data_IF_752912006845
#
_entry.id   IF_752912006845
#
_cell.length_a   1.000
_cell.length_b   1.000
_cell.length_c   1.000
_cell.angle_alpha   90.00
_cell.angle_beta   90.00
_cell.angle_gamma   90.00
#
_symmetry.space_group_name_H-M   'P 1'
#
loop_
_entity.id
_entity.type
_entity.pdbx_description
1 polymer ?
#
# COMPACT_ATOMS: atom_id res chain seq x y z
N UNK A 1 2.33 15.98 12.57
CA UNK A 1 3.41 14.95 12.71
C UNK A 1 2.31 14.03 13.11
N UNK A 2 2.15 12.56 11.99
CA UNK A 2 0.86 11.45 12.31
C UNK A 2 2.00 10.26 12.52
N UNK A 3 1.44 9.04 13.28
CA UNK A 3 1.85 8.18 14.04
C UNK A 3 1.49 6.87 12.83
N UNK A 4 2.41 6.47 12.09
CA UNK A 4 1.96 5.47 11.45
C UNK A 4 2.79 4.14 11.81
N UNK A 5 1.67 2.87 11.39
CA UNK A 5 2.27 1.02 11.99
C UNK A 5 2.39 0.75 10.89
N UNK A 6 3.32 -0.30 10.42
CA UNK A 6 3.78 -0.74 8.91
C UNK A 6 4.08 -2.27 9.39
N UNK A 7 2.85 -2.74 8.92
CA UNK A 7 2.91 -4.38 9.37
C UNK A 7 3.71 -4.42 8.12
N UNK A 8 4.71 -5.19 7.93
CA UNK A 8 5.48 -5.93 7.03
C UNK A 8 6.59 -5.13 7.02
N UNK A 9 8.56 -6.00 7.77
CA UNK A 9 9.57 -5.09 7.29
C UNK A 9 10.55 -5.87 5.65
N UNK A 10 9.79 -5.34 5.25
CA UNK A 10 10.14 -5.74 3.80
C UNK A 10 10.63 -4.75 3.15
N UNK A 11 11.08 -4.89 1.76
CA UNK A 11 11.45 -3.75 1.16
C UNK A 11 10.55 -2.92 1.15
N UNK A 12 9.07 -3.22 0.39
CA UNK A 12 8.45 -2.17 0.82
C UNK A 12 7.68 -1.64 1.72
N UNK A 13 7.64 -2.01 2.65
CA UNK A 13 7.50 -1.76 4.04
C UNK A 13 9.21 -0.36 4.74
N UNK A 14 10.06 -1.07 4.47
CA UNK A 14 11.01 0.01 4.38
C UNK A 14 11.01 1.24 3.58
N UNK A 15 10.72 0.88 2.66
CA UNK A 15 10.26 1.87 1.17
C UNK A 15 8.92 3.22 1.68
N UNK A 16 8.11 2.44 2.01
CA UNK A 16 7.35 3.63 2.28
C UNK A 16 7.16 4.10 3.82
N UNK A 17 7.83 3.38 4.81
CA UNK A 17 8.08 3.98 6.01
C UNK A 17 9.26 5.25 5.36
N UNK A 18 10.08 4.88 5.03
CA UNK A 18 11.20 5.81 4.60
C UNK A 18 10.34 7.23 4.35
N UNK A 19 9.48 7.22 3.25
CA UNK A 19 8.78 7.97 2.65
C UNK A 19 7.85 8.79 3.99
N UNK A 20 7.19 8.28 4.94
CA UNK A 20 6.43 8.97 5.86
C UNK A 20 7.45 9.59 6.67
N UNK A 21 8.71 8.99 7.19
CA UNK A 21 9.70 9.54 7.75
C UNK A 21 10.50 10.82 7.18
N UNK A 22 10.72 11.06 6.07
CA UNK A 22 11.30 11.92 5.35
C UNK A 22 10.15 12.91 5.31
N UNK A 23 8.78 13.01 5.23
CA UNK A 23 7.82 13.45 5.60
C UNK A 23 7.42 13.96 7.03
N UNK A 24 8.39 13.82 8.06
CA UNK A 24 8.34 14.36 9.39
C UNK A 24 7.12 12.85 10.29
N UNK A 25 6.94 11.92 9.77
CA UNK A 25 6.17 11.52 10.45
C UNK A 25 7.13 10.34 11.47
N UNK A 26 5.75 9.87 12.32
CA UNK A 26 6.58 8.76 13.72
C UNK A 26 6.29 7.37 12.74
N UNK A 27 7.09 7.02 12.67
CA UNK A 27 6.95 5.57 12.19
C UNK A 27 7.44 4.30 12.89
N UNK A 28 6.60 3.34 13.32
CA UNK A 28 6.77 1.89 13.88
C UNK A 28 6.51 0.69 12.80
N UNK A 29 7.28 -0.40 13.23
CA UNK A 29 7.08 -1.71 12.34
C UNK A 29 7.14 -2.79 13.36
N UNK A 30 5.88 -3.27 13.03
CA UNK A 30 5.33 -4.81 13.06
C UNK A 30 5.86 -5.73 12.50
N UNK A 31 6.48 -6.76 12.73
CA UNK A 31 7.30 -7.58 12.39
C UNK A 31 6.15 -8.96 12.28
N UNK A 32 6.08 -9.69 11.18
CA UNK A 32 5.19 -10.97 11.17
C UNK A 32 5.62 -12.05 12.28
N UNK A 33 6.88 -12.25 12.57
CA UNK A 33 7.56 -12.74 13.65
C UNK A 33 7.09 -12.33 14.93
N UNK A 34 6.89 -11.23 15.03
CA UNK A 34 6.49 -10.80 16.83
C UNK A 34 5.30 -11.58 17.52
N UNK A 35 5.90 -12.47 18.65
CA UNK A 35 5.36 -13.42 19.42
C UNK A 35 4.05 -12.01 20.34
N UNK A 36 4.34 -11.12 20.29
CA UNK A 36 4.24 -9.75 21.29
C UNK A 36 3.35 -8.97 20.43
N UNK A 37 1.76 -8.99 20.48
CA UNK A 37 0.84 -8.10 20.37
C UNK A 37 0.75 -6.53 20.65
N UNK A 38 1.61 -5.45 19.89
CA UNK A 38 1.28 -4.52 19.62
C UNK A 38 0.27 -3.66 20.36
N UNK A 39 0.54 -3.16 21.40
CA UNK A 39 -0.60 -2.51 22.34
C UNK A 39 -0.89 -0.84 21.71
N UNK A 40 -0.35 -0.52 20.86
CA UNK A 40 -0.97 0.61 20.45
C UNK A 40 -0.59 1.02 18.91
N UNK A 41 -1.40 1.12 18.28
CA UNK A 41 -1.02 0.94 16.52
C UNK A 41 -1.05 2.65 16.16
N UNK A 42 -0.70 3.51 15.30
CA UNK A 42 -0.53 4.64 14.65
C UNK A 42 -2.25 5.05 14.14
N UNK A 43 -2.49 6.49 13.44
CA UNK A 43 -3.25 6.60 13.18
C UNK A 43 -3.53 5.94 11.66
N UNK A 44 -2.24 5.75 10.81
CA UNK A 44 -2.11 5.08 9.67
C UNK A 44 -1.92 4.15 10.18
N UNK A 45 -2.40 2.72 9.08
CA UNK A 45 -1.84 1.84 9.33
C UNK A 45 -1.42 1.15 7.88
N UNK A 46 -0.33 0.48 7.65
CA UNK A 46 0.00 0.24 6.40
C UNK A 46 0.33 -1.31 6.00
N UNK A 47 -0.51 -2.03 5.62
CA UNK A 47 -0.48 -3.54 5.68
C UNK A 47 0.45 -3.66 4.24
N UNK A 48 1.57 -3.85 4.92
CA UNK A 48 3.21 -4.00 3.91
C UNK A 48 3.37 -5.54 3.88
N UNK A 49 2.26 -6.56 3.71
CA UNK A 49 2.72 -7.68 3.85
C UNK A 49 2.11 -8.80 2.49
N UNK A 50 2.56 -9.79 2.48
CA UNK A 50 1.79 -10.50 1.05
C UNK A 50 -0.05 -10.87 1.67
N UNK A 51 -0.82 -10.74 0.76
CA UNK A 51 -2.33 -10.71 0.96
C UNK A 51 -2.57 -11.82 2.01
N UNK A 52 -2.27 -13.03 1.74
CA UNK A 52 -2.54 -13.99 2.33
C UNK A 52 -2.92 -13.78 3.76
N UNK A 53 -1.99 -13.15 4.21
CA UNK A 53 -1.21 -12.52 5.82
C UNK A 53 -2.15 -11.55 6.02
N UNK A 54 -2.86 -10.66 5.32
CA UNK A 54 -3.91 -9.49 5.83
C UNK A 54 -4.89 -10.00 6.68
N UNK A 55 -5.61 -11.50 6.54
CA UNK A 55 -6.53 -11.64 7.27
C UNK A 55 -6.40 -11.98 8.89
N UNK A 56 -5.31 -12.57 9.21
CA UNK A 56 -4.56 -12.46 10.26
C UNK A 56 -4.58 -11.37 11.04
N UNK A 57 -3.66 -10.79 10.60
CA UNK A 57 -3.76 -8.98 10.93
C UNK A 57 -4.78 -8.12 11.58
N UNK A 58 -6.06 -8.59 10.42
CA UNK A 58 -7.52 -7.99 10.89
C UNK A 58 -7.65 -8.86 11.99
N UNK A 59 -7.86 -9.66 12.11
CA UNK A 59 -8.60 -10.48 13.37
C UNK A 59 -7.97 -10.48 14.29
N UNK A 60 -6.22 -10.34 14.83
CA UNK A 60 -5.94 -10.01 15.67
C UNK A 60 -5.86 -8.86 16.42
N UNK A 61 -5.84 -8.03 15.60
CA UNK A 61 -5.76 -6.15 15.85
C UNK A 61 -7.27 -5.31 15.49
N UNK A 62 -8.23 -6.20 15.78
CA UNK A 62 -9.57 -5.62 14.79
C UNK A 62 -10.09 -4.09 16.16
N UNK A 63 -10.18 -5.02 17.44
CA UNK A 63 -10.40 -3.64 18.27
C UNK A 63 -9.25 -2.47 18.01
N UNK A 64 -7.93 -2.31 17.62
CA UNK A 64 -7.14 -1.60 17.69
C UNK A 64 -7.41 -0.66 16.05
N UNK A 65 -7.96 -1.40 15.37
CA UNK A 65 -8.01 -0.88 13.71
C UNK A 65 -9.21 -0.01 13.71
N UNK A 66 -9.91 -0.28 15.16
CA UNK A 66 -11.49 0.56 14.42
C UNK A 66 -10.80 2.26 14.68
N UNK A 67 -11.98 2.82 13.52
CA UNK A 67 -11.45 4.58 13.02
C UNK A 67 -10.04 4.60 12.57
N UNK A 68 -9.07 4.21 12.33
CA UNK A 68 -7.89 4.06 11.50
C UNK A 68 -8.16 4.05 10.24
N UNK A 69 -6.81 4.62 9.67
CA UNK A 69 -6.98 4.71 8.22
C UNK A 69 -5.91 3.13 7.93
N UNK A 70 -6.57 2.58 7.15
CA UNK A 70 -5.93 1.24 7.01
C UNK A 70 -5.55 1.25 5.37
N UNK A 71 -3.75 1.42 5.24
CA UNK A 71 -3.80 1.61 3.70
C UNK A 71 -2.79 -0.10 3.00
N UNK A 72 -3.64 -0.86 2.46
CA UNK A 72 -3.46 -1.86 2.02
C UNK A 72 -2.75 -1.86 0.23
N UNK A 73 -1.42 -1.81 0.43
CA UNK A 73 -0.36 -2.13 -0.73
C UNK A 73 -0.48 -3.15 -1.54
N UNK A 74 -1.21 -3.94 -1.52
CA UNK A 74 -1.30 -5.73 -1.79
C UNK A 74 -1.27 -5.48 -3.23
N UNK A 75 -0.82 -6.90 -4.04
CA UNK A 75 -1.33 -7.05 -5.19
C UNK A 75 -1.54 -8.60 -4.69
N UNK A 76 -2.63 -8.88 -5.22
CA UNK A 76 -3.33 -10.35 -5.05
C UNK A 76 -2.63 -11.38 -6.36
N UNK A 77 -1.50 -11.19 -6.62
CA UNK A 77 -0.80 -12.28 -7.43
C UNK A 77 -0.64 -13.38 -6.70
N UNK A 78 -0.50 -14.30 -7.93
CA UNK A 78 -0.08 -15.96 -7.74
C UNK A 78 1.11 -15.85 -8.02
N UNK A 79 2.15 -15.73 -6.83
CA UNK A 79 3.33 -15.82 -7.16
C UNK A 79 4.47 -16.61 -7.23
N UNK A 80 3.71 -18.32 -7.61
CA UNK A 80 3.97 -19.59 -8.03
C UNK A 80 4.15 -19.24 -9.66
N UNK A 81 2.92 -18.64 -10.61
CA UNK A 81 3.02 -18.43 -11.69
C UNK A 81 3.21 -17.02 -12.28
N UNK A 82 2.85 -16.46 -11.25
CA UNK A 82 3.17 -14.70 -11.96
C UNK A 82 2.08 -14.07 -13.07
N UNK A 83 1.06 -15.34 -13.20
CA UNK A 83 0.28 -14.98 -14.65
C UNK A 83 -1.35 -15.28 -14.23
N UNK A 84 -1.62 -15.31 -12.72
CA UNK A 84 -3.20 -15.28 -11.85
C UNK A 84 -3.01 -13.91 -11.09
N UNK A 85 -4.27 -13.64 -10.80
CA UNK A 85 -4.84 -12.78 -9.61
C UNK A 85 -5.67 -14.12 -8.66
N UNK A 86 -5.54 -14.25 -7.55
CA UNK A 86 -6.43 -14.49 -6.94
C UNK A 86 -7.34 -14.32 -5.42
N UNK A 87 -8.17 -13.03 -6.62
CA UNK A 87 -9.53 -12.70 -6.35
C UNK A 87 -10.02 -12.77 -7.51
N UNK A 88 -11.71 -12.57 -6.96
CA UNK A 88 -12.81 -12.29 -8.34
C UNK A 88 -12.18 -11.47 -9.38
N UNK A 89 -12.40 -12.01 -10.30
CA UNK A 89 -12.26 -10.90 -11.58
C UNK A 89 -13.17 -9.77 -11.27
N UNK A 90 -14.51 -9.38 -10.59
CA UNK A 90 -15.14 -8.51 -10.58
C UNK A 90 -14.77 -7.33 -9.13
N UNK A 91 -13.62 -8.13 -8.47
CA UNK A 91 -13.48 -7.23 -6.81
C UNK A 91 -11.66 -7.26 -6.79
N UNK A 92 -11.72 -6.95 -5.92
CA UNK A 92 -9.99 -6.44 -5.56
C UNK A 92 -9.84 -7.11 -3.84
N UNK A 93 -8.44 -7.16 -3.61
CA UNK A 93 -7.92 -7.26 -2.56
C UNK A 93 -8.54 -6.44 -1.36
N UNK A 94 -8.68 -5.17 -1.74
CA UNK A 94 -8.85 -4.46 -0.94
C UNK A 94 -10.38 -4.04 -0.95
N UNK A 95 -10.94 -4.27 -1.58
CA UNK A 95 -12.70 -4.61 -1.65
C UNK A 95 -12.96 -5.53 -0.53
N UNK A 96 -12.50 -7.23 -0.31
CA UNK A 96 -12.17 -8.06 0.81
C UNK A 96 -11.87 -7.63 1.98
N UNK A 97 -10.74 -6.81 2.20
CA UNK A 97 -10.46 -6.08 3.22
C UNK A 97 -11.34 -5.29 3.64
N UNK A 98 -11.81 -4.25 2.83
CA UNK A 98 -12.64 -3.19 3.61
C UNK A 98 -14.12 -4.17 3.70
N UNK A 99 -14.28 -4.59 3.43
CA UNK A 99 -16.02 -5.92 3.60
C UNK A 99 -15.69 -6.13 5.39
N UNK A 100 -14.44 -6.74 5.60
CA UNK A 100 -14.16 -7.34 6.93
C UNK A 100 -13.71 -6.09 8.36
N UNK A 101 -13.15 -4.62 7.64
CA UNK A 101 -12.87 -4.12 8.39
C UNK A 101 -14.09 -2.77 8.31
N UNK A 102 -14.87 -2.69 8.59
CA UNK A 102 -16.21 -2.18 8.46
C UNK A 102 -16.05 -0.46 9.52
N UNK A 103 -14.99 -0.75 10.41
CA UNK A 103 -15.09 0.08 11.59
C UNK A 103 -14.03 0.84 10.81
N UNK A 104 -13.00 0.73 10.01
CA UNK A 104 -12.11 1.60 9.57
C UNK A 104 -12.28 2.14 8.42
N UNK A 105 -11.04 2.86 7.96
CA UNK A 105 -11.34 4.01 6.47
C UNK A 105 -9.98 3.17 5.53
N UNK A 106 -10.79 2.53 4.67
CA UNK A 106 -9.38 1.47 3.64
C UNK A 106 -9.60 2.51 2.69
N UNK A 107 -8.03 2.34 2.04
CA UNK A 107 -7.30 3.25 1.42
C UNK A 107 -6.26 2.31 0.50
N UNK A 108 -6.87 1.96 -1.08
CA UNK A 108 -5.97 1.49 -1.50
C UNK A 108 -4.85 2.20 -2.17
N UNK A 109 -3.31 1.98 -2.12
CA UNK A 109 -1.79 2.79 -2.49
C UNK A 109 -0.61 2.40 -2.53
N UNK A 110 -0.46 2.69 -3.02
CA UNK A 110 1.14 2.55 -4.10
C UNK A 110 1.64 0.79 -3.87
N UNK A 111 0.57 0.09 -4.40
CA UNK A 111 0.15 -1.17 -5.16
C UNK A 111 0.88 -0.98 -6.85
N UNK A 112 0.93 -0.09 -7.35
CA UNK A 112 1.41 0.29 -8.57
C UNK A 112 3.00 1.07 -8.87
N UNK A 113 3.75 1.13 -7.72
CA UNK A 113 5.28 1.40 -7.46
C UNK A 113 5.67 -0.26 -7.09
N UNK A 114 7.26 0.25 -7.53
CA UNK A 114 8.34 -0.91 -6.50
C UNK A 114 8.54 -0.06 -5.48
N UNK A 115 9.09 -1.06 -4.64
CA UNK A 115 10.02 -0.50 -3.50
C UNK A 115 11.51 0.01 -3.85
N UNK A 116 12.05 0.26 -4.97
CA UNK A 116 13.35 0.87 -5.42
C UNK A 116 12.87 2.45 -6.07
N UNK A 117 11.26 2.25 -6.44
CA UNK A 117 10.84 3.59 -7.29
C UNK A 117 10.86 4.31 -5.95
N UNK A 118 10.03 3.85 -5.02
CA UNK A 118 9.54 4.32 -3.99
C UNK A 118 10.80 5.08 -3.08
N UNK A 119 12.01 4.28 -3.03
CA UNK A 119 13.49 4.63 -2.07
C UNK A 119 13.91 6.20 -3.29
N UNK A 120 14.24 5.32 -4.14
CA UNK A 120 14.80 7.08 -5.13
C UNK A 120 13.56 8.16 -5.21
N UNK A 121 12.25 8.12 -4.93
CA UNK A 121 11.45 8.77 -5.05
C UNK A 121 11.11 8.93 -7.30
N UNK A 122 11.90 8.08 -7.94
CA UNK A 122 11.96 8.45 -9.12
C UNK A 122 11.63 6.93 -9.65
N UNK A 123 10.91 7.00 -10.89
CA UNK A 123 10.99 5.59 -12.02
C UNK A 123 12.01 5.97 -12.73
N UNK A 124 12.48 4.94 -13.56
CA UNK A 124 13.87 4.78 -14.07
C UNK A 124 14.83 5.60 -13.71
N UNK A 125 14.85 6.22 -12.83
CA UNK A 125 15.78 7.43 -12.01
C UNK A 125 15.71 8.94 -12.80
N UNK A 126 14.71 8.92 -13.40
CA UNK A 126 13.83 10.19 -14.79
C UNK A 126 13.06 10.95 -13.76
N UNK A 127 11.67 10.31 -13.74
CA UNK A 127 9.85 10.68 -13.41
C UNK A 127 10.05 10.77 -11.76
N UNK A 128 9.57 11.78 -11.57
CA UNK A 128 8.47 11.12 -10.21
C UNK A 128 7.54 10.48 -9.99
N UNK A 129 8.32 9.44 -8.73
CA UNK A 129 7.30 8.24 -8.34
C UNK A 129 5.57 8.73 -8.00
N UNK A 130 4.67 8.37 -8.96
CA UNK A 130 3.48 8.65 -8.44
C UNK A 130 2.71 7.53 -7.52
N UNK A 131 2.17 8.05 -6.26
CA UNK A 131 1.68 7.56 -5.87
C UNK A 131 -0.37 7.61 -5.94
N UNK A 132 -0.75 6.11 -6.39
CA UNK A 132 -2.60 6.24 -6.95
C UNK A 132 -3.42 6.31 -5.72
N UNK A 133 -3.74 6.90 -5.32
CA UNK A 133 -4.90 6.25 -3.90
C UNK A 133 -6.33 6.20 -4.36
N UNK A 134 -7.44 4.82 -3.87
CA UNK A 134 -8.28 4.96 -4.06
C UNK A 134 -9.27 4.72 -2.95
N UNK A 135 -10.10 5.47 -2.20
CA UNK A 135 -11.14 4.78 -1.07
C UNK A 135 -12.26 5.44 -1.24
N UNK A 136 -13.62 4.79 -0.67
CA UNK A 136 -14.79 5.52 -0.49
C UNK A 136 -14.53 6.59 0.42
N UNK A 137 -13.39 6.97 1.21
CA UNK A 137 -13.23 7.69 2.65
C UNK A 137 -12.23 9.27 1.94
N UNK A 138 -13.35 10.11 1.59
CA UNK A 138 -12.28 11.29 0.78
C UNK A 138 -11.78 11.60 2.13
N UNK A 139 -11.36 11.78 3.58
CA UNK A 139 -10.92 12.67 4.50
C UNK A 139 -9.96 11.55 4.91
N UNK A 140 -9.59 10.05 4.77
CA UNK A 140 -8.61 9.45 5.11
C UNK A 140 -7.32 9.89 3.54
N UNK A 141 -8.47 9.90 2.33
CA UNK A 141 -7.24 10.00 1.13
C UNK A 141 -6.32 11.39 1.19
N UNK A 142 -7.01 12.42 2.05
CA UNK A 142 -6.70 13.91 2.34
C UNK A 142 -5.35 13.52 3.29
N UNK A 143 -5.85 12.46 4.22
CA UNK A 143 -4.94 12.48 5.39
C UNK A 143 -3.74 12.02 5.04
N UNK A 144 -3.86 11.09 3.89
CA UNK A 144 -2.79 10.42 3.53
C UNK A 144 -2.04 11.22 2.74
N UNK A 145 -2.70 12.12 1.86
CA UNK A 145 -1.80 12.92 1.16
C UNK A 145 -0.94 13.69 1.90
N UNK A 146 -1.47 13.97 2.74
CA UNK A 146 -1.10 15.23 4.08
C UNK A 146 -0.17 14.51 4.48
N UNK A 147 -0.11 13.39 5.36
CA UNK A 147 0.64 12.50 5.88
C UNK A 147 2.48 12.40 4.79
N UNK A 148 1.88 12.16 3.58
CA UNK A 148 3.42 12.24 2.82
C UNK A 148 3.62 13.71 1.69
N UNK A 149 2.80 14.45 2.24
CA UNK A 149 3.57 15.86 1.83
C UNK A 149 5.22 16.32 2.25
N UNK A 150 6.04 16.69 1.55
CA UNK A 150 7.33 16.48 1.58
C UNK A 150 8.21 15.44 1.09
N UNK A 151 7.30 14.57 1.92
CA UNK A 151 8.11 13.10 1.11
C UNK A 151 8.88 13.19 -0.38
N UNK A 152 8.50 13.78 -1.58
CA UNK A 152 9.45 13.63 -2.72
C UNK A 152 8.55 13.25 -3.57
N UNK A 153 7.58 12.74 -2.89
CA UNK A 153 6.34 11.52 -3.69
C UNK A 153 5.29 12.45 -4.25
N UNK A 154 4.70 12.47 -5.78
CA UNK A 154 3.67 12.65 -5.92
C UNK A 154 2.20 11.66 -5.78
N UNK A 155 1.07 12.43 -4.94
CA UNK A 155 0.16 11.75 -5.16
C UNK A 155 -0.95 12.23 -5.76
N UNK A 156 -1.84 11.23 -6.27
CA UNK A 156 -3.18 11.37 -7.29
C UNK A 156 -4.40 10.89 -6.43
N UNK A 157 -5.13 11.32 -6.35
CA UNK A 157 -6.56 10.60 -5.94
C UNK A 157 -7.25 10.07 -7.50
N UNK A 158 -7.11 8.53 -7.34
CA UNK A 158 -7.59 7.86 -8.06
C UNK A 158 -9.29 7.72 -8.10
N UNK A 159 -9.82 8.21 -7.48
CA UNK A 159 -11.59 7.95 -6.50
C UNK A 159 -11.70 6.99 -5.77
N UNK A 160 -13.08 6.28 -6.21
CA UNK A 160 -13.54 5.31 -5.00
C UNK A 160 -12.73 4.33 -4.83
N UNK A 161 -13.11 3.46 -3.64
CA UNK A 161 -12.72 2.17 -3.34
C UNK A 161 -12.52 1.27 -4.85
N UNK A 162 -13.64 1.22 -5.16
CA UNK A 162 -13.87 0.81 -6.69
C UNK A 162 -12.32 0.80 -8.10
N UNK A 163 -12.04 1.63 -7.60
CA UNK A 163 -10.77 1.93 -8.23
C UNK A 163 -9.52 0.94 -7.85
N UNK A 164 -9.57 0.15 -6.86
CA UNK A 164 -8.44 -0.73 -6.04
C UNK A 164 -8.28 -2.07 -7.00
N UNK A 165 -9.46 -2.40 -7.88
CA UNK A 165 -9.38 -3.11 -8.98
C UNK A 165 -8.69 -2.83 -10.19
N UNK A 166 -8.97 -1.96 -10.48
CA UNK A 166 -7.89 -1.44 -11.93
C UNK A 166 -6.51 -1.07 -11.21
N UNK A 167 -6.07 -0.59 -10.04
CA UNK A 167 -4.94 -0.11 -9.73
C UNK A 167 -4.65 -1.64 -9.44
N UNK A 168 -5.05 -2.27 -8.75
CA UNK A 168 -4.51 -4.05 -8.87
C UNK A 168 -4.06 -4.76 -10.33
N UNK A 169 -4.64 -4.90 -10.81
CA UNK A 169 -4.42 -5.02 -12.62
C UNK A 169 -3.32 -4.14 -13.11
N UNK A 170 -3.32 -2.77 -13.07
CA UNK A 170 -1.97 -2.04 -13.23
C UNK A 170 -0.97 -2.91 -12.11
N UNK A 171 -0.88 -3.00 -11.18
CA UNK A 171 0.26 -3.72 -10.24
C UNK A 171 0.55 -5.45 -10.98
N UNK A 172 -0.62 -5.84 -11.28
CA UNK A 172 -0.04 -7.19 -11.38
C UNK A 172 0.65 -7.31 -12.83
N UNK A 173 0.05 -6.58 -13.89
CA UNK A 173 0.85 -6.26 -15.18
C UNK A 173 2.10 -5.57 -14.90
N UNK A 174 2.67 -5.12 -14.44
CA UNK A 174 4.00 -4.65 -13.84
C UNK A 174 5.03 -5.49 -13.20
N UNK A 175 4.01 -6.22 -12.25
CA UNK A 175 5.22 -6.72 -11.70
C UNK A 175 5.41 -8.43 -12.99
N UNK A 176 4.42 -8.75 -13.14
CA UNK A 176 4.73 -9.61 -14.82
C UNK A 176 5.54 -9.36 -15.31
N UNK A 177 5.47 -8.46 -16.58
CA UNK A 177 6.68 -7.52 -16.49
C UNK A 177 7.90 -7.82 -16.09
N UNK A 178 7.86 -7.44 -14.86
CA UNK A 178 9.64 -7.39 -13.93
C UNK A 178 10.06 -8.72 -13.89
N UNK A 179 9.04 -9.63 -13.28
CA UNK A 179 9.41 -11.21 -13.68
C UNK A 179 9.95 -11.81 -15.17
N UNK A 180 9.02 -11.27 -16.18
CA UNK A 180 9.33 -11.72 -17.26
C UNK A 180 10.72 -10.77 -17.59
N UNK A 181 11.59 -10.05 -17.22
CA UNK A 181 12.82 -9.17 -17.64
C UNK A 181 12.50 -8.31 -18.66
N UNK A 182 11.23 -7.98 -18.81
CA UNK A 182 11.17 -6.69 -19.69
C UNK A 182 11.32 -5.72 -18.89
N UNK A 183 10.86 -4.89 -18.16
CA UNK A 183 11.23 -4.06 -17.38
C UNK A 183 12.27 -4.27 -16.01
N UNK A 184 12.62 -3.31 -15.49
CA UNK A 184 13.51 -3.27 -14.59
C UNK A 184 12.70 -2.91 -13.31
N UNK A 185 13.26 -3.74 -11.96
CA UNK A 185 12.38 -3.19 -10.72
C UNK A 185 12.53 -1.81 -10.32
N UNK A 186 13.66 -1.25 -10.70
CA UNK A 186 13.81 0.83 -10.48
C UNK A 186 12.98 0.86 -11.80
N UNK A 187 12.20 0.70 -12.52
CA UNK A 187 11.31 1.41 -13.30
C UNK A 187 9.66 1.12 -13.35
N UNK A 188 9.34 1.00 -14.86
CA UNK A 188 7.23 0.60 -14.08
C UNK A 188 6.92 1.88 -14.65
N UNK A 189 5.17 2.17 -14.59
CA UNK A 189 4.79 2.97 -15.27
C UNK A 189 4.67 4.40 -14.54
N UNK A 190 5.01 5.62 -14.90
CA UNK A 190 4.62 6.65 -14.95
C UNK A 190 3.25 7.72 -15.15
N UNK A 191 3.30 8.65 -14.33
CA UNK A 191 1.91 9.41 -14.57
C UNK A 191 2.63 10.39 -14.90
N UNK A 192 2.10 11.27 -15.75
CA UNK A 192 2.52 12.85 -16.50
C UNK A 192 0.95 13.46 -16.72
N UNK A 193 1.22 14.53 -15.91
CA UNK A 193 0.32 15.69 -15.96
C UNK A 193 0.80 17.35 -15.94
#
# INVERSE_FOLDING_TARGET
>A
MTKVTIFGKGNMGHAIGGNFADAGNDVAYVESSSSEKVSKLGNIIVLAVPYPAVAGILTTYASELKGKIIVDITNPVNFDTFDDLVVPSDSSATAVIASVATDSKVVKGFNTTFAATLATKKVAGEHQTTVLLASDDAEAKVALTKALDGSGLAVIDAGSLKRARELEAIGFLQISLAAAEKINWTSGFGVFH
#
